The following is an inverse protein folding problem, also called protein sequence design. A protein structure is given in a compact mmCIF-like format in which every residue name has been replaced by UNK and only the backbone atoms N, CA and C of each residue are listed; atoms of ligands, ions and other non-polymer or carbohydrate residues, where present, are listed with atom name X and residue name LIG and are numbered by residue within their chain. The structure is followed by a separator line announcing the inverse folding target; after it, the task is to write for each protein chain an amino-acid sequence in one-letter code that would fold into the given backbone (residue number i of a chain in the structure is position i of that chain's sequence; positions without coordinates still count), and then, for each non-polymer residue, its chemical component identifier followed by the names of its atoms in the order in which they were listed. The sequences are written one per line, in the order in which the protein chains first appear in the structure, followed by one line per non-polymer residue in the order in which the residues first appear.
data_IF_042551339643
#
_entry.id   IF_042551339643
#
_cell.length_a   1.000
_cell.length_b   1.000
_cell.length_c   1.000
_cell.angle_alpha   90.00
_cell.angle_beta   90.00
_cell.angle_gamma   90.00
#
_symmetry.space_group_name_H-M   'P 1'
#
loop_
_entity.id
_entity.type
_entity.pdbx_description
1 polymer ?
#
# COMPACT_ATOMS: atom_id res chain seq x y z
N UNK A 1 -47.68 -1.22 -13.67
CA UNK A 1 -46.76 -0.87 -14.55
C UNK A 1 -45.57 -0.13 -13.83
N UNK A 2 -46.21 0.11 -12.86
CA UNK A 2 -45.45 0.83 -12.05
C UNK A 2 -43.72 0.33 -11.11
N UNK A 3 -43.81 -0.92 -11.11
CA UNK A 3 -42.67 -1.53 -10.21
C UNK A 3 -41.59 -1.64 -11.70
N UNK A 4 -41.64 -2.21 -12.71
CA UNK A 4 -40.94 -1.98 -13.55
C UNK A 4 -40.02 -0.73 -13.91
N UNK A 5 -40.38 0.19 -13.63
CA UNK A 5 -39.35 1.38 -13.78
C UNK A 5 -38.95 1.84 -12.63
N UNK A 6 -39.30 1.42 -11.68
CA UNK A 6 -38.44 1.73 -10.25
C UNK A 6 -37.22 0.78 -10.10
N UNK A 7 -37.48 -0.59 -10.79
CA UNK A 7 -36.35 -1.52 -10.95
C UNK A 7 -35.40 -1.04 -11.94
N UNK A 8 -35.47 -0.59 -12.94
CA UNK A 8 -34.95 0.18 -13.60
C UNK A 8 -33.59 1.35 -13.88
N UNK A 9 -34.42 2.05 -12.99
CA UNK A 9 -33.92 3.17 -12.00
C UNK A 9 -33.02 3.00 -11.49
N UNK A 10 -33.00 2.08 -10.35
CA UNK A 10 -32.45 1.23 -9.22
C UNK A 10 -31.14 0.38 -9.97
N UNK A 11 -30.97 -0.12 -11.09
CA UNK A 11 -30.03 -0.84 -12.06
C UNK A 11 -29.35 0.29 -12.52
N UNK A 12 -29.50 1.37 -12.90
CA UNK A 12 -28.85 2.38 -13.87
C UNK A 12 -27.86 3.31 -12.73
N UNK A 13 -28.73 3.81 -11.35
CA UNK A 13 -27.82 4.09 -10.29
C UNK A 13 -26.64 3.11 -9.59
N UNK A 14 -27.17 1.87 -9.81
CA UNK A 14 -26.16 0.96 -9.13
C UNK A 14 -24.63 0.68 -10.55
N UNK A 15 -25.00 0.87 -12.18
CA UNK A 15 -23.91 0.82 -12.24
C UNK A 15 -23.25 1.75 -12.63
N UNK A 16 -24.10 3.22 -12.83
CA UNK A 16 -23.70 4.81 -12.93
C UNK A 16 -22.49 4.53 -11.36
N UNK A 17 -22.94 4.55 -10.12
CA UNK A 17 -22.14 4.21 -8.57
C UNK A 17 -20.53 3.40 -8.82
N UNK A 18 -20.67 2.18 -9.38
CA UNK A 18 -19.89 1.26 -9.80
C UNK A 18 -18.90 1.70 -10.76
N UNK A 19 -19.38 2.34 -11.67
CA UNK A 19 -18.36 3.25 -12.37
C UNK A 19 -17.58 4.35 -12.13
N UNK A 20 -18.32 5.30 -11.11
CA UNK A 20 -17.48 6.31 -10.53
C UNK A 20 -16.59 6.00 -9.43
N UNK A 21 -16.55 4.86 -8.57
CA UNK A 21 -15.75 3.79 -8.10
C UNK A 21 -14.71 3.53 -8.48
N UNK A 22 -14.62 2.80 -9.83
CA UNK A 22 -14.13 1.92 -10.51
C UNK A 22 -12.93 3.08 -11.23
N UNK A 23 -13.29 4.58 -11.56
CA UNK A 23 -12.97 4.91 -12.23
C UNK A 23 -11.75 6.29 -11.10
N UNK A 24 -12.37 6.08 -9.66
CA UNK A 24 -11.36 6.70 -8.39
C UNK A 24 -10.48 5.82 -8.14
N UNK A 25 -10.89 4.36 -8.03
CA UNK A 25 -10.35 3.77 -7.81
C UNK A 25 -8.54 3.35 -8.64
N UNK A 26 -8.67 3.89 -10.13
CA UNK A 26 -8.08 4.06 -11.15
C UNK A 26 -6.73 5.00 -10.43
N UNK A 27 -7.80 6.35 -10.38
CA UNK A 27 -7.25 7.44 -10.18
C UNK A 27 -5.89 7.03 -8.47
N UNK A 28 -6.97 6.69 -7.98
CA UNK A 28 -6.51 6.47 -6.64
C UNK A 28 -5.19 5.19 -6.46
N UNK A 29 -4.97 4.49 -7.75
CA UNK A 29 -3.66 3.57 -8.18
C UNK A 29 -2.96 4.60 -8.69
N UNK A 30 -3.15 5.79 -9.38
CA UNK A 30 -2.40 6.31 -10.34
C UNK A 30 -1.28 7.60 -9.28
N UNK A 31 -2.08 7.63 -8.60
CA UNK A 31 -1.57 8.48 -7.44
C UNK A 31 -0.67 7.91 -6.42
N UNK A 32 -1.24 6.62 -5.46
CA UNK A 32 -0.43 6.18 -5.01
C UNK A 32 0.43 5.13 -6.05
N UNK A 33 0.78 4.94 -7.17
CA UNK A 33 2.02 4.21 -7.73
C UNK A 33 3.20 5.18 -7.91
N UNK A 34 2.58 6.82 -8.10
CA UNK A 34 3.87 7.87 -8.24
C UNK A 34 4.08 8.46 -7.27
N UNK A 35 3.35 8.10 -5.87
CA UNK A 35 3.47 8.67 -4.44
C UNK A 35 4.78 7.36 -3.98
N UNK A 36 4.63 6.02 -4.18
CA UNK A 36 5.42 4.68 -4.03
C UNK A 36 6.66 4.76 -4.78
N UNK A 37 6.58 5.44 -6.29
CA UNK A 37 8.08 5.04 -7.09
C UNK A 37 8.93 6.41 -6.62
N UNK A 38 8.01 7.88 -5.81
CA UNK A 38 8.87 8.77 -5.49
C UNK A 38 9.34 8.44 -4.11
N UNK A 39 9.29 7.34 -3.24
CA UNK A 39 9.15 7.23 -2.00
C UNK A 39 10.73 6.31 -2.26
N UNK A 40 10.25 5.06 -3.03
CA UNK A 40 11.27 4.16 -3.31
C UNK A 40 12.68 5.02 -4.39
N UNK A 41 12.34 6.20 -5.06
CA UNK A 41 13.41 6.72 -5.88
C UNK A 41 14.48 7.26 -4.41
N UNK A 42 13.71 8.52 -3.48
CA UNK A 42 13.79 9.02 -2.51
C UNK A 42 15.11 8.35 -1.72
N UNK A 43 14.44 6.62 -1.35
CA UNK A 43 15.02 5.72 -0.48
C UNK A 43 16.08 5.35 -1.25
N UNK A 44 16.09 4.33 -1.70
CA UNK A 44 17.00 3.58 -3.15
C UNK A 44 18.12 4.23 -3.46
N UNK A 45 17.70 5.31 -4.40
CA UNK A 45 18.59 6.00 -5.45
C UNK A 45 19.23 7.52 -4.98
N UNK A 46 18.44 8.09 -4.43
CA UNK A 46 19.04 9.06 -3.36
C UNK A 46 19.72 9.06 -2.25
N UNK A 47 19.41 8.66 -1.29
CA UNK A 47 19.63 8.19 0.13
C UNK A 47 21.16 7.57 0.54
N UNK A 48 19.98 5.76 0.24
CA UNK A 48 21.13 5.07 0.30
C UNK A 48 22.12 4.80 -0.73
N UNK A 49 21.75 5.22 -2.06
CA UNK A 49 23.26 5.10 -3.23
C UNK A 49 24.28 6.39 -2.32
N UNK A 50 23.81 7.52 -2.23
CA UNK A 50 24.76 8.36 -1.46
C UNK A 50 25.17 7.83 -0.08
N UNK A 51 24.68 7.21 0.86
CA UNK A 51 24.83 6.35 2.04
C UNK A 51 26.40 5.17 1.38
N UNK A 52 25.92 4.66 0.59
CA UNK A 52 26.95 3.58 0.01
C UNK A 52 28.39 4.02 -0.29
N UNK A 53 28.50 5.17 -1.08
CA UNK A 53 29.45 6.46 -1.36
C UNK A 53 30.29 6.48 -0.32
N UNK A 54 29.99 6.54 0.67
CA UNK A 54 30.51 7.42 2.32
C UNK A 54 31.95 6.19 2.68
N UNK A 55 32.18 6.02 3.69
CA UNK A 55 33.35 6.14 4.24
C UNK A 55 32.69 4.49 5.08
N UNK A 56 33.55 3.30 5.30
CA UNK A 56 32.73 2.16 5.85
C UNK A 56 32.55 2.46 6.92
N UNK A 57 33.13 3.56 7.94
CA UNK A 57 32.87 3.65 9.18
C UNK A 57 31.14 4.77 9.43
N UNK A 58 31.25 5.44 8.77
CA UNK A 58 29.88 6.09 8.62
C UNK A 58 28.75 5.45 8.10
N UNK A 59 28.48 3.99 7.57
CA UNK A 59 28.06 2.77 7.12
C UNK A 59 27.36 2.02 8.06
N UNK A 60 28.48 2.41 9.17
CA UNK A 60 28.12 1.55 10.32
C UNK A 60 27.40 2.73 11.52
N UNK A 61 27.78 3.67 11.40
CA UNK A 61 26.93 4.49 12.47
C UNK A 61 25.74 5.07 11.75
N UNK A 62 25.57 5.33 10.68
CA UNK A 62 24.08 5.67 9.91
C UNK A 62 23.15 5.46 10.50
N UNK A 63 22.63 3.63 10.88
CA UNK A 63 21.67 3.13 11.08
C UNK A 63 21.43 3.94 11.95
N UNK A 64 22.03 4.60 13.00
CA UNK A 64 21.83 5.06 14.42
C UNK A 64 21.63 6.34 13.92
N UNK A 65 21.67 7.17 13.25
CA UNK A 65 21.61 8.43 12.60
C UNK A 65 20.14 8.71 12.07
N UNK A 66 19.73 7.56 11.07
CA UNK A 66 18.26 7.50 10.63
C UNK A 66 17.43 6.83 12.22
N UNK A 67 17.43 6.26 12.66
CA UNK A 67 17.00 6.19 13.99
C UNK A 67 16.61 7.44 14.62
N UNK A 68 17.66 8.32 14.59
CA UNK A 68 17.36 9.79 15.88
C UNK A 68 16.59 10.64 14.89
N UNK A 69 16.43 10.74 13.42
CA UNK A 69 16.02 11.31 12.51
C UNK A 69 14.45 10.60 12.56
N UNK A 70 14.50 9.42 12.63
CA UNK A 70 13.32 9.05 12.84
C UNK A 70 12.39 9.22 13.96
N UNK A 71 12.63 9.10 14.89
CA UNK A 71 12.45 9.04 16.66
C UNK A 71 11.74 10.50 16.65
N UNK A 72 12.72 12.12 16.04
CA UNK A 72 12.66 13.31 15.85
C UNK A 72 11.04 13.85 14.57
N UNK A 73 11.28 12.61 13.68
CA UNK A 73 9.61 12.98 12.65
C UNK A 73 8.89 12.54 13.16
N UNK A 74 8.55 11.46 14.01
CA UNK A 74 7.66 10.58 14.62
C UNK A 74 6.89 11.68 16.45
N UNK A 75 8.31 12.26 16.66
CA UNK A 75 7.87 13.12 17.99
C UNK A 75 7.21 14.68 17.00
N UNK A 76 7.88 15.20 16.33
CA UNK A 76 7.70 16.64 15.79
C UNK A 76 6.84 16.59 15.00
N UNK A 77 6.49 15.74 14.02
CA UNK A 77 5.68 15.70 12.65
C UNK A 77 4.44 14.97 13.11
N UNK A 78 4.63 14.14 13.70
CA UNK A 78 3.89 12.64 13.95
C UNK A 78 3.19 13.10 15.11
N UNK A 79 3.39 13.88 15.99
CA UNK A 79 2.93 14.46 17.70
C UNK A 79 2.68 13.52 18.59
N UNK A 80 4.01 12.53 18.18
CA UNK A 80 4.19 11.23 19.40
C UNK A 80 3.45 10.00 19.01
N UNK A 81 2.64 10.48 17.51
CA UNK A 81 2.61 8.88 16.85
C UNK A 81 3.06 7.61 16.88
N UNK A 82 2.96 6.25 16.81
CA UNK A 82 3.18 5.40 16.82
C UNK A 82 4.00 5.22 15.46
N UNK A 83 5.12 4.50 15.36
CA UNK A 83 5.89 3.99 13.89
C UNK A 83 5.02 3.28 13.18
N UNK A 84 4.01 2.36 14.19
CA UNK A 84 3.61 1.22 13.20
C UNK A 84 2.68 1.98 11.49
N UNK A 85 2.43 1.36 10.55
CA UNK A 85 1.91 1.65 9.65
C UNK A 85 1.12 0.34 9.45
N UNK A 86 1.45 -0.48 8.68
CA UNK A 86 0.21 -1.71 8.58
C UNK A 86 -1.17 -2.33 9.49
N UNK A 87 -0.18 -1.58 10.93
CA UNK A 87 -1.12 -2.24 11.52
C UNK A 87 -1.99 -0.86 11.97
N UNK A 88 -1.57 0.07 11.39
CA UNK A 88 -2.95 1.74 11.79
C UNK A 88 -3.56 1.43 9.91
N UNK A 89 -3.45 0.99 9.22
CA UNK A 89 -4.01 0.71 8.45
C UNK A 89 -5.00 -0.65 8.48
N UNK A 90 -4.80 -1.92 9.20
CA UNK A 90 -5.54 -3.04 9.77
C UNK A 90 -6.47 -1.73 10.72
N UNK A 91 -6.02 -1.19 11.91
CA UNK A 91 -6.65 -0.76 12.71
C UNK A 91 -8.12 0.45 11.77
N UNK A 92 -7.37 1.27 11.24
CA UNK A 92 -8.32 2.44 10.26
C UNK A 92 -9.71 0.97 9.70
N UNK A 93 -9.32 0.31 8.98
CA UNK A 93 -10.14 -0.60 8.24
C UNK A 93 -10.94 -0.60 9.31
N UNK A 94 -10.88 -1.69 10.68
CA UNK A 94 -12.31 -1.71 11.40
C UNK A 94 -12.64 -0.51 12.45
N UNK A 95 -12.31 0.28 12.51
CA UNK A 95 -12.70 1.83 13.53
C UNK A 95 -13.33 2.28 12.12
N UNK A 96 -14.26 2.60 12.79
CA UNK A 96 -15.12 3.58 11.01
C UNK A 96 -15.30 5.30 11.79
N UNK A 97 -14.85 5.35 12.52
CA UNK A 97 -14.83 6.53 13.54
C UNK A 97 -13.37 7.13 13.25
N UNK A 98 -11.50 6.38 13.27
CA UNK A 98 -10.72 6.35 13.29
C UNK A 98 -10.41 7.14 11.67
N UNK A 99 -9.50 7.89 11.81
CA UNK A 99 -9.08 9.08 10.82
C UNK A 99 -7.57 8.68 10.50
N UNK A 100 -7.13 8.51 9.02
CA UNK A 100 -5.36 8.95 8.78
C UNK A 100 -5.86 10.50 8.75
N UNK A 101 -5.10 10.96 9.47
CA UNK A 101 -4.68 12.44 9.94
C UNK A 101 -3.18 12.26 9.37
N UNK A 102 -2.93 13.28 8.34
CA UNK A 102 -2.12 14.53 7.37
C UNK A 102 -0.44 14.23 8.16
N UNK A 103 -0.70 14.38 9.57
CA UNK A 103 0.55 15.05 10.13
C UNK A 103 1.14 13.60 10.73
N UNK A 104 0.43 12.79 11.30
CA UNK A 104 0.86 11.15 11.20
C UNK A 104 1.25 10.30 10.26
N UNK A 105 0.47 10.72 8.92
CA UNK A 105 0.91 10.39 8.07
C UNK A 105 2.12 10.55 7.39
N UNK A 106 2.16 11.82 7.07
CA UNK A 106 3.50 12.19 6.87
C UNK A 106 5.13 11.96 8.17
N UNK A 107 4.92 12.25 9.03
CA UNK A 107 5.35 11.97 10.29
C UNK A 107 6.31 10.39 10.11
N UNK A 108 5.34 9.16 9.55
CA UNK A 108 5.35 8.22 9.83
C UNK A 108 6.43 7.77 7.96
N UNK A 109 5.69 8.48 7.28
CA UNK A 109 6.67 8.41 5.72
C UNK A 109 8.38 9.12 6.08
N UNK A 110 8.13 10.36 7.11
CA UNK A 110 9.28 10.75 6.94
C UNK A 110 9.96 9.96 8.06
N UNK A 111 10.13 8.86 8.77
CA UNK A 111 10.98 7.99 9.57
C UNK A 111 10.92 6.84 8.61
N UNK A 112 10.21 6.38 8.01
CA UNK A 112 10.36 5.22 6.94
C UNK A 112 11.84 5.70 6.01
N UNK A 113 11.58 7.02 5.42
CA UNK A 113 12.25 7.32 4.56
C UNK A 113 13.76 7.45 5.45
N UNK A 114 13.89 8.14 6.71
CA UNK A 114 14.85 8.00 7.49
C UNK A 114 15.42 6.91 7.68
N UNK A 115 14.76 5.84 8.14
CA UNK A 115 15.41 4.60 8.67
C UNK A 115 15.62 3.77 7.88
N UNK A 116 15.13 3.77 6.13
CA UNK A 116 15.55 2.61 5.50
C UNK A 116 16.72 3.59 4.77
N UNK A 117 16.78 5.05 4.30
CA UNK A 117 17.37 5.38 3.93
C UNK A 117 19.14 5.67 4.18
N UNK A 118 18.95 5.33 5.37
CA UNK A 118 20.42 5.33 6.07
C UNK A 118 20.73 3.77 7.03
N UNK A 119 20.34 2.66 5.79
CA UNK A 119 20.33 1.51 6.18
C UNK A 119 20.08 0.67 7.16
N UNK A 120 18.91 1.58 8.25
CA UNK A 120 18.03 0.70 8.93
C UNK A 120 17.36 -0.30 8.62
N UNK A 121 17.43 -1.81 9.10
CA UNK A 121 16.68 -2.75 8.88
C UNK A 121 14.61 -2.91 8.94
N UNK A 122 14.52 -2.42 7.64
CA UNK A 122 12.87 -2.07 7.65
C UNK A 122 12.29 -2.63 5.84
N UNK A 123 10.84 -2.94 6.11
CA UNK A 123 10.52 -3.26 4.64
C UNK A 123 10.28 -1.93 4.15
N UNK A 124 9.88 -1.96 2.72
CA UNK A 124 8.95 -1.10 2.04
C UNK A 124 7.97 -0.75 2.31
N UNK A 125 7.13 -2.29 2.28
CA UNK A 125 5.65 -3.05 2.40
C UNK A 125 4.86 -2.29 3.14
N UNK A 126 5.07 -1.81 4.67
CA UNK A 126 4.31 -1.10 5.33
C UNK A 126 3.98 0.18 5.17
N UNK A 127 5.74 1.08 4.92
CA UNK A 127 5.08 2.83 4.68
C UNK A 127 4.03 2.56 2.85
N UNK A 128 4.38 1.77 1.97
CA UNK A 128 3.81 1.71 0.96
C UNK A 128 2.14 1.33 0.73
N UNK A 129 2.19 0.54 1.94
CA UNK A 129 0.46 0.13 2.08
C UNK A 129 -0.32 1.53 2.67
N UNK A 130 0.50 1.90 3.70
CA UNK A 130 0.19 2.69 3.93
C UNK A 130 0.27 4.25 3.73
N UNK A 131 0.88 4.66 2.86
CA UNK A 131 1.00 6.06 1.63
C UNK A 131 -0.36 5.51 1.18
N UNK A 132 -0.65 3.95 -0.07
CA UNK A 132 -1.88 4.45 -0.63
C UNK A 132 -3.23 4.41 0.09
N UNK A 133 -3.24 3.71 1.19
CA UNK A 133 -4.08 3.87 2.25
C UNK A 133 -4.86 5.25 2.91
N UNK A 134 -4.19 6.19 2.94
CA UNK A 134 -3.69 7.50 3.27
C UNK A 134 -3.89 8.66 2.21
N UNK A 135 -3.89 8.10 0.86
CA UNK A 135 -4.42 8.81 -0.31
C UNK A 135 -5.76 8.34 -0.58
N UNK A 136 -6.00 7.18 -0.75
CA UNK A 136 -7.58 6.02 -0.56
C UNK A 136 -8.48 7.28 0.01
N UNK A 137 -8.00 7.51 1.21
CA UNK A 137 -8.66 7.90 2.89
C UNK A 137 -8.98 9.47 2.49
N UNK A 138 -7.86 10.10 1.91
CA UNK A 138 -7.91 11.69 1.60
C UNK A 138 -8.70 12.20 0.49
N UNK A 139 -8.85 10.82 -0.70
CA UNK A 139 -9.20 11.33 -1.91
C UNK A 139 -11.55 11.14 -1.19
N UNK A 140 -11.17 9.99 -0.65
CA UNK A 140 -12.54 9.92 -0.58
C UNK A 140 -13.37 11.11 0.39
N UNK A 141 -12.59 11.34 1.69
CA UNK A 141 -12.64 12.65 2.51
C UNK A 141 -13.23 14.06 1.39
N UNK A 142 -12.21 14.47 0.53
CA UNK A 142 -12.04 15.10 -0.45
C UNK A 142 -13.50 15.74 -1.18
N UNK A 143 -14.14 14.41 -1.56
CA UNK A 143 -15.06 13.98 -2.70
C UNK A 143 -15.80 13.80 -1.87
N UNK A 144 -16.44 13.48 -0.60
CA UNK A 144 -17.56 12.83 0.03
C UNK A 144 -18.89 12.90 -0.25
N UNK A 145 -18.68 14.26 -1.03
CA UNK A 145 -20.35 14.52 -1.68
C UNK A 145 -20.96 13.56 -2.32
N UNK A 146 -20.00 12.94 -3.16
CA UNK A 146 -20.12 11.76 -4.54
C UNK A 146 -20.16 10.43 -3.56
N UNK A 147 -19.69 10.28 -2.22
CA UNK A 147 -19.91 9.13 -1.78
C UNK A 147 -20.63 8.63 -0.55
N UNK A 148 -20.91 7.45 -0.14
CA UNK A 148 -21.47 6.62 1.25
C UNK A 148 -20.61 7.04 2.16
N UNK A 149 -20.52 6.54 3.16
CA UNK A 149 -19.70 5.89 4.43
C UNK A 149 -18.58 5.11 4.26
N UNK A 150 -19.78 3.70 3.60
CA UNK A 150 -19.38 2.71 2.96
C UNK A 150 -18.52 2.42 2.22
N UNK A 151 -17.78 3.53 1.06
CA UNK A 151 -17.28 3.89 0.10
C UNK A 151 -15.90 4.14 0.76
N UNK A 152 -15.94 4.62 1.39
CA UNK A 152 -14.53 5.15 2.64
C UNK A 152 -13.56 3.61 2.84
N UNK A 153 -14.27 2.51 2.94
CA UNK A 153 -13.03 1.76 3.28
C UNK A 153 -12.60 0.90 1.98
N UNK A 154 -13.34 1.09 1.21
CA UNK A 154 -13.77 0.70 -0.61
C UNK A 154 -12.46 1.32 -0.62
N UNK A 155 -12.18 2.97 -0.56
CA UNK A 155 -11.26 3.85 -1.10
C UNK A 155 -9.79 3.25 -0.42
N UNK A 156 -9.87 3.05 0.59
CA UNK A 156 -8.50 2.62 1.54
C UNK A 156 -8.22 1.49 1.54
N UNK A 157 -8.97 0.48 1.39
CA UNK A 157 -8.83 -0.66 0.51
C UNK A 157 -7.86 -0.82 -0.48
N UNK A 158 -8.72 -0.19 -1.72
CA UNK A 158 -7.97 0.19 -3.16
C UNK A 158 -6.86 0.77 -3.25
N UNK A 159 -6.54 2.20 -2.39
CA UNK A 159 -5.14 2.62 -2.26
C UNK A 159 -4.05 1.57 -1.71
N UNK A 160 -4.48 0.89 -0.11
CA UNK A 160 -3.52 0.02 0.50
C UNK A 160 -3.13 -0.86 -0.99
N UNK A 161 -4.13 -1.82 -1.43
CA UNK A 161 -3.73 -2.36 -2.65
C UNK A 161 -2.68 -2.06 -3.59
N UNK A 162 -3.09 -0.72 -4.40
CA UNK A 162 -2.17 -0.16 -5.24
C UNK A 162 -1.05 -0.01 -4.18
N UNK A 163 -0.52 0.54 -3.39
CA UNK A 163 0.56 0.69 -2.64
C UNK A 163 1.41 -0.53 -2.67
N UNK A 164 0.79 -1.92 -2.18
CA UNK A 164 1.48 -3.12 -1.95
C UNK A 164 1.80 -3.31 -3.50
N UNK A 165 1.00 -3.65 -4.55
CA UNK A 165 0.90 -3.52 -5.98
C UNK A 165 2.31 -3.15 -6.99
N UNK A 166 2.25 -1.71 -6.30
CA UNK A 166 3.45 -0.68 -6.64
C UNK A 166 4.68 -1.34 -6.24
N UNK A 167 5.07 -1.48 -4.62
CA UNK A 167 6.37 -1.71 -4.10
C UNK A 167 7.11 -3.21 -4.48
N UNK A 168 5.94 -4.28 -4.60
CA UNK A 168 6.40 -5.65 -4.82
C UNK A 168 6.45 -5.50 -6.73
N UNK A 169 5.69 -5.02 -7.32
CA UNK A 169 5.74 -5.03 -8.66
C UNK A 169 4.66 -6.42 -9.18
N UNK A 170 3.58 -6.62 -8.43
CA UNK A 170 2.70 -7.94 -7.60
C UNK A 170 1.41 -7.56 -7.83
N UNK A 171 0.75 -7.07 -8.70
CA UNK A 171 -1.22 -6.59 -8.42
C UNK A 171 -1.84 -7.12 -8.23
N UNK A 172 -2.23 -8.80 -8.66
CA UNK A 172 -2.70 -9.90 -8.17
C UNK A 172 -2.72 -9.72 -6.23
N UNK A 173 -1.21 -9.96 -6.03
CA UNK A 173 -1.14 -10.39 -4.36
C UNK A 173 -1.08 -9.30 -3.80
N UNK A 174 -0.88 -8.10 -4.16
CA UNK A 174 -1.43 -6.81 -4.02
C UNK A 174 -2.43 -6.52 -3.30
N UNK A 175 -3.57 -7.06 -4.45
CA UNK A 175 -5.08 -7.06 -4.64
C UNK A 175 -5.82 -7.81 -2.85
N UNK A 176 -4.77 -8.85 -3.22
CA UNK A 176 -5.15 -10.07 -2.22
C UNK A 176 -4.73 -9.74 -1.20
N UNK A 177 -3.46 -9.35 -1.17
CA UNK A 177 -3.03 -8.72 0.54
C UNK A 177 -3.73 -7.89 1.19
N UNK A 178 -4.26 -6.48 0.51
CA UNK A 178 -4.97 -5.77 0.83
C UNK A 178 -6.29 -6.27 1.25
N UNK A 179 -6.81 -7.21 0.57
CA UNK A 179 -8.17 -7.27 1.01
C UNK A 179 -8.34 -8.85 1.75
N UNK A 180 -6.97 -9.35 2.11
CA UNK A 180 -7.10 -10.56 2.87
C UNK A 180 -6.29 -10.13 4.48
N UNK A 181 -5.56 -9.39 4.81
CA UNK A 181 -4.93 -8.64 6.20
C UNK A 181 -5.60 -8.39 6.99
N UNK A 182 -6.76 -7.31 6.84
CA UNK A 182 -7.97 -6.70 7.47
C UNK A 182 -9.27 -7.44 7.86
N UNK A 183 -9.26 -8.92 6.97
CA UNK A 183 -10.55 -9.28 7.31
C UNK A 183 -10.10 -10.78 8.08
N UNK A 184 -10.66 -10.99 8.99
CA UNK A 184 -10.93 -12.21 9.78
C UNK A 184 -12.28 -12.75 9.37
N UNK A 185 -12.83 -12.42 8.33
CA UNK A 185 -14.32 -13.52 8.65
C UNK A 185 -14.85 -13.18 7.18
N UNK A 186 -14.68 -12.46 6.38
CA UNK A 186 -15.46 -11.75 5.42
C UNK A 186 -15.03 -11.74 4.27
N UNK A 187 -15.33 -12.64 3.08
CA UNK A 187 -15.00 -11.42 1.33
C UNK A 187 -15.45 -10.32 0.95
N UNK A 188 -15.25 -8.94 1.20
CA UNK A 188 -15.80 -7.80 0.79
C UNK A 188 -15.55 -8.23 -0.70
N UNK A 189 -16.85 -9.03 -1.75
CA UNK A 189 -16.77 -9.06 -3.09
C UNK A 189 -17.16 -7.26 -3.56
N UNK A 190 -17.38 -6.79 -2.54
CA UNK A 190 -17.53 -5.08 -3.43
C UNK A 190 -16.47 -4.52 -3.83
N UNK A 191 -15.40 -5.33 -2.97
CA UNK A 191 -13.92 -4.14 -2.68
C UNK A 191 -13.09 -4.83 -4.01
N UNK A 192 -13.08 -6.29 -4.16
CA UNK A 192 -12.35 -6.92 -4.68
C UNK A 192 -12.17 -6.03 -6.31
N UNK A 193 -12.91 -5.65 -7.32
CA UNK A 193 -13.16 -4.78 -8.94
C UNK A 193 -12.08 -3.61 -8.04
N UNK A 194 -12.45 -2.89 -7.32
CA UNK A 194 -11.79 -1.76 -7.27
C UNK A 194 -10.53 -2.12 -6.65
N UNK A 195 -10.15 -2.53 -5.57
CA UNK A 195 -8.87 -3.28 -5.34
C UNK A 195 -8.17 -3.35 -6.57
N UNK A 196 -8.47 -4.31 -7.28
CA UNK A 196 -7.54 -5.28 -8.63
C UNK A 196 -7.28 -3.87 -9.39
N UNK A 197 -8.36 -2.95 -10.08
CA UNK A 197 -8.04 -1.92 -10.56
C UNK A 197 -7.20 -0.66 -10.15
N UNK A 198 -7.62 -0.65 -9.15
CA UNK A 198 -6.05 0.38 -8.10
C UNK A 198 -4.74 -0.23 -8.22
N UNK A 199 -4.75 -1.65 -7.96
CA UNK A 199 -3.56 -2.25 -8.06
C UNK A 199 -2.79 -2.27 -9.39
N UNK A 200 -3.73 -2.42 -10.15
CA UNK A 200 -3.39 -2.48 -11.86
C UNK A 200 -2.79 -1.15 -12.19
N UNK A 201 -3.56 0.16 -12.16
CA UNK A 201 -3.19 0.84 -12.03
C UNK A 201 -1.35 1.35 -11.32
N UNK A 202 -1.41 1.24 -10.39
CA UNK A 202 -0.19 1.67 -9.46
C UNK A 202 1.01 0.70 -10.25
N UNK A 203 0.72 -0.72 -10.37
CA UNK A 203 1.71 -1.07 -11.24
C UNK A 203 1.99 -0.60 -12.47
N UNK A 204 1.47 -0.16 -13.00
CA UNK A 204 1.72 0.43 -14.48
C UNK A 204 2.61 2.11 -14.77
N UNK A 205 1.52 2.60 -13.64
CA UNK A 205 2.24 3.93 -12.96
C UNK A 205 3.83 3.69 -12.51
N UNK A 206 3.98 2.65 -11.31
CA UNK A 206 5.27 2.40 -10.79
C UNK A 206 6.36 2.10 -11.78
N UNK A 207 6.02 1.23 -12.57
CA UNK A 207 7.29 0.55 -13.09
C UNK A 207 7.51 1.43 -14.43
N UNK A 208 6.43 2.58 -14.98
CA UNK A 208 7.02 3.39 -16.33
C UNK A 208 7.82 3.89 -15.20
N UNK A 209 8.19 4.46 -14.09
CA UNK A 209 9.17 4.79 -13.69
C UNK A 209 10.48 4.10 -13.27
N UNK A 210 10.02 3.01 -12.36
CA UNK A 210 11.18 2.15 -11.70
C UNK A 210 11.44 0.99 -13.00
N UNK A 211 11.01 0.58 -14.50
CA UNK A 211 10.89 -0.13 -15.04
C UNK A 211 10.57 -2.04 -14.13
N UNK A 212 10.59 -3.06 -15.25
CA UNK A 212 9.93 -3.81 -15.25
C UNK A 212 10.76 -4.93 -14.81
N UNK A 213 11.71 -4.49 -14.30
CA UNK A 213 13.02 -5.54 -13.89
C UNK A 213 12.37 -6.42 -12.73
N UNK A 214 12.57 -8.09 -12.42
CA UNK A 214 12.20 -8.24 -11.24
C UNK A 214 13.05 -8.11 -10.02
N UNK A 215 12.32 -7.53 -9.09
CA UNK A 215 12.81 -7.59 -7.56
C UNK A 215 13.87 -8.68 -7.42
N UNK A 216 13.07 -9.50 -7.14
CA UNK A 216 13.98 -11.59 -6.71
C UNK A 216 14.42 -12.15 -8.41
N UNK A 217 15.32 -11.65 -8.86
CA UNK A 217 15.54 -12.81 -10.39
C UNK A 217 15.79 -14.12 -9.93
N UNK A 218 14.78 -15.66 -9.84
CA UNK A 218 14.76 -16.73 -9.83
C UNK A 218 15.77 -17.49 -10.85
N UNK A 219 16.75 -17.97 -10.92
CA UNK A 219 17.67 -18.79 -11.81
C UNK A 219 17.49 -19.96 -11.92
N UNK A 220 17.13 -20.42 -12.98
CA UNK A 220 16.84 -21.50 -13.26
C UNK A 220 15.65 -22.03 -13.02
N UNK A 221 15.71 -23.74 -13.31
CA UNK A 221 13.81 -24.51 -13.41
C UNK A 221 14.15 -25.64 -12.86
N UNK A 222 13.90 -25.86 -11.54
CA UNK A 222 14.55 -27.26 -11.07
C UNK A 222 13.53 -27.38 -11.42
N UNK A 223 13.71 -29.15 -11.61
CA UNK A 223 12.67 -30.35 -11.21
C UNK A 223 11.56 -30.33 -10.31
N UNK A 224 10.64 -30.27 -10.99
CA UNK A 224 9.64 -30.46 -9.41
C UNK A 224 9.70 -32.34 -9.16
N UNK A 225 9.89 -32.62 -7.99
CA UNK A 225 9.90 -34.16 -7.41
C UNK A 225 8.93 -34.32 -6.23
N UNK A 226 8.15 -35.20 -5.94
CA UNK A 226 7.06 -35.16 -4.65
C UNK A 226 8.03 -35.39 -3.37
N UNK A 227 9.28 -35.57 -3.49
CA UNK A 227 10.14 -35.35 -2.26
C UNK A 227 10.50 -33.94 -2.07
N UNK A 228 9.74 -33.03 -2.59
CA UNK A 228 10.32 -31.37 -2.77
C UNK A 228 8.87 -30.91 -2.16
N UNK A 229 7.84 -31.52 -2.09
CA UNK A 229 6.44 -31.41 -1.50
C UNK A 229 6.86 -31.68 -0.33
N UNK A 230 7.05 -32.96 -0.20
CA UNK A 230 7.43 -33.59 1.41
C UNK A 230 7.90 -32.55 2.25
N UNK A 231 9.07 -32.38 1.70
CA UNK A 231 10.21 -31.29 2.24
C UNK A 231 9.71 -30.08 3.03
N UNK A 232 9.02 -29.47 1.63
CA UNK A 232 8.40 -28.19 2.08
C UNK A 232 7.11 -28.30 3.28
N UNK A 233 6.79 -29.51 3.70
CA UNK A 233 5.11 -29.41 4.37
C UNK A 233 6.47 -29.81 5.59
N UNK A 234 7.05 -30.12 5.77
CA UNK A 234 8.17 -30.12 7.01
C UNK A 234 8.32 -28.74 6.98
N UNK A 235 9.08 -28.15 6.16
CA UNK A 235 9.36 -27.06 6.88
C UNK A 235 8.58 -26.00 6.96
N UNK A 236 7.25 -26.22 6.53
CA UNK A 236 6.23 -25.68 6.85
C UNK A 236 5.91 -25.64 8.35
N UNK A 237 5.62 -26.60 9.06
CA UNK A 237 5.52 -27.56 10.35
C UNK A 237 6.34 -27.05 11.42
N UNK A 238 7.57 -26.43 10.63
CA UNK A 238 8.87 -26.42 11.48
C UNK A 238 8.80 -24.50 11.99
#
# INVERSE_FOLDING_TARGET
MDHRRSRLGQIVAIGRRSQQVLVLSAITGALTGAAVALFDWLVSDVMFDWLLRQSDWFKAVAPLIGLALAVAALRWLARGATPATSDEYIRNFHDRHRRLDERPVLGRIVASVATLGFGGAMGYEGPSIYIGAAIGSGLQRRLSRFFSRDDAKLLLVAGAAAGVSAIFKAPATGAVFALEVPYQDDVARRMLLPALTAAAVSYVTFVSFNGTTPLLPVRGAPPFDLRDLGGAAVLGVL
#
